data_IF_306668534459
#
_entry.id   IF_306668534459
#
_cell.length_a   1.000
_cell.length_b   1.000
_cell.length_c   1.000
_cell.angle_alpha   90.00
_cell.angle_beta   90.00
_cell.angle_gamma   90.00
#
_symmetry.space_group_name_H-M   'P 1'
#
loop_
_entity.id
_entity.type
_entity.pdbx_description
1 polymer ?
#
# COMPACT_ATOMS: atom_id res chain seq x y z
N UNK A 1 -4.86 47.31 6.07
CA UNK A 1 -4.13 46.12 7.03
C UNK A 1 -4.35 45.06 6.20
N UNK A 2 -3.95 43.84 6.10
CA UNK A 2 -4.31 42.75 5.25
C UNK A 2 -3.59 41.86 6.01
N UNK A 3 -5.02 41.00 6.93
CA UNK A 3 -4.37 39.81 7.28
C UNK A 3 -4.70 38.84 6.67
N UNK A 4 -3.66 38.16 5.67
CA UNK A 4 -3.48 37.34 5.53
C UNK A 4 -3.37 35.65 6.30
N UNK A 5 -4.65 34.64 6.52
CA UNK A 5 -4.29 33.53 6.87
C UNK A 5 -3.15 32.48 6.17
N UNK A 6 -2.40 32.13 6.51
CA UNK A 6 -1.96 30.78 5.87
C UNK A 6 -2.52 29.88 5.43
N UNK A 7 -2.67 30.05 3.70
CA UNK A 7 -3.13 28.45 3.29
C UNK A 7 -2.79 27.19 3.46
N UNK A 8 -3.84 26.08 3.60
CA UNK A 8 -3.56 25.09 3.48
C UNK A 8 -2.97 24.34 2.34
N UNK A 9 -1.62 23.86 2.59
CA UNK A 9 -0.65 23.11 1.88
C UNK A 9 -1.50 21.85 1.35
N UNK A 10 -2.17 21.80 0.29
CA UNK A 10 -2.53 20.71 -0.46
C UNK A 10 -1.28 19.64 -0.43
N UNK A 11 -1.79 18.57 -0.29
CA UNK A 11 -0.97 17.45 -0.94
C UNK A 11 -0.49 17.28 -2.33
N UNK A 12 0.60 17.79 -3.00
CA UNK A 12 1.06 17.28 -4.15
C UNK A 12 1.50 15.76 -4.35
N UNK A 13 1.12 15.26 -5.10
CA UNK A 13 1.29 13.72 -6.14
C UNK A 13 2.68 13.77 -6.05
N UNK A 14 3.51 12.54 -5.76
CA UNK A 14 4.65 11.92 -6.14
C UNK A 14 5.23 11.86 -7.23
N UNK A 15 3.95 12.22 -8.34
CA UNK A 15 4.54 12.09 -9.64
C UNK A 15 4.82 13.42 -10.72
N UNK A 16 5.36 13.79 -10.57
CA UNK A 16 6.38 15.31 -10.93
C UNK A 16 7.68 15.34 -10.62
N UNK A 17 8.47 14.02 -11.57
CA UNK A 17 9.49 14.11 -12.25
C UNK A 17 9.87 13.38 -13.19
N UNK A 18 8.74 13.90 -14.27
CA UNK A 18 9.75 13.69 -15.68
C UNK A 18 9.67 14.65 -16.65
N UNK A 19 10.65 14.42 -17.36
CA UNK A 19 11.12 15.50 -18.29
C UNK A 19 11.93 16.85 -17.61
N UNK A 20 13.29 16.76 -18.17
CA UNK A 20 13.54 17.15 -19.26
C UNK A 20 15.17 16.73 -19.97
N UNK A 21 15.85 16.51 -20.93
CA UNK A 21 17.29 16.87 -21.66
C UNK A 21 17.87 16.03 -22.73
N UNK A 22 17.55 16.52 -23.61
CA UNK A 22 18.32 16.85 -24.96
C UNK A 22 19.38 15.24 -25.19
N UNK A 23 19.66 14.94 -26.47
CA UNK A 23 20.19 13.86 -27.07
C UNK A 23 21.25 13.83 -27.96
N UNK A 24 22.48 14.11 -27.21
CA UNK A 24 23.82 14.25 -28.44
C UNK A 24 24.65 13.06 -27.56
N UNK A 25 25.65 12.71 -28.98
CA UNK A 25 26.06 11.59 -28.94
C UNK A 25 27.26 11.04 -28.93
N UNK A 26 27.87 12.29 -28.58
CA UNK A 26 29.42 12.26 -28.51
C UNK A 26 29.77 11.82 -26.95
N UNK A 27 28.64 12.04 -25.47
CA UNK A 27 29.47 12.57 -24.24
C UNK A 27 28.83 11.22 -23.83
N UNK A 28 28.79 10.06 -24.32
CA UNK A 28 27.76 9.14 -24.13
C UNK A 28 28.25 8.03 -22.76
N UNK A 29 29.47 8.17 -22.14
CA UNK A 29 30.18 7.06 -21.55
C UNK A 29 30.25 7.74 -20.28
N UNK A 30 30.74 9.41 -20.01
CA UNK A 30 30.85 9.92 -19.11
C UNK A 30 28.91 10.63 -18.55
N UNK A 31 28.08 10.54 -19.58
CA UNK A 31 27.39 10.66 -19.08
C UNK A 31 26.27 9.50 -18.28
N UNK A 32 26.55 8.36 -18.86
CA UNK A 32 26.38 7.06 -17.97
C UNK A 32 26.96 6.79 -16.49
N UNK A 33 27.78 6.99 -16.11
CA UNK A 33 28.42 7.22 -14.59
C UNK A 33 27.74 8.77 -13.91
N UNK A 34 27.54 9.27 -14.35
CA UNK A 34 26.77 10.10 -13.17
C UNK A 34 25.37 9.51 -13.29
N UNK A 35 24.73 9.49 -14.05
CA UNK A 35 22.94 8.87 -13.87
C UNK A 35 23.24 7.89 -12.93
N UNK A 36 24.25 6.97 -13.48
CA UNK A 36 24.60 5.88 -12.13
C UNK A 36 24.87 6.37 -10.79
N UNK A 37 26.01 6.99 -10.66
CA UNK A 37 25.50 8.16 -9.00
C UNK A 37 25.08 8.63 -9.11
N UNK A 38 24.02 9.46 -9.14
CA UNK A 38 22.53 10.36 -9.04
C UNK A 38 21.83 9.04 -8.72
N UNK A 39 21.57 7.84 -9.61
CA UNK A 39 20.70 6.41 -9.12
C UNK A 39 20.89 5.76 -7.98
N UNK A 40 22.17 5.69 -7.54
CA UNK A 40 22.75 5.54 -6.46
C UNK A 40 22.72 6.18 -4.91
N UNK A 41 22.39 7.34 -4.79
CA UNK A 41 22.10 8.63 -4.51
C UNK A 41 20.63 8.45 -4.22
N UNK A 42 20.08 8.64 -4.95
CA UNK A 42 18.45 8.12 -4.74
C UNK A 42 18.28 6.74 -4.09
N UNK A 43 18.52 5.62 -4.71
CA UNK A 43 18.22 4.07 -3.33
C UNK A 43 18.44 4.69 -2.31
N UNK A 44 19.76 5.07 -1.82
CA UNK A 44 20.24 5.18 -0.65
C UNK A 44 19.13 6.47 0.18
N UNK A 45 19.07 7.53 -0.40
CA UNK A 45 18.10 8.29 0.17
C UNK A 45 16.81 7.94 0.67
N UNK A 46 15.97 6.59 -0.16
CA UNK A 46 14.98 5.97 -0.36
C UNK A 46 14.76 5.26 0.85
N UNK A 47 15.73 4.46 1.06
CA UNK A 47 15.97 3.47 2.10
C UNK A 47 16.02 3.93 3.67
N UNK A 48 16.72 5.30 3.80
CA UNK A 48 17.08 5.55 4.96
C UNK A 48 15.39 6.71 5.19
N UNK A 49 15.14 7.32 4.47
CA UNK A 49 13.65 7.76 4.70
C UNK A 49 12.36 7.09 4.95
N UNK A 50 12.29 5.90 4.39
CA UNK A 50 12.29 4.82 4.63
C UNK A 50 12.14 4.19 6.99
N UNK A 51 13.22 4.17 6.67
CA UNK A 51 13.40 3.82 8.22
C UNK A 51 13.01 4.89 8.88
N UNK A 52 13.64 5.92 8.74
CA UNK A 52 13.11 7.10 9.57
C UNK A 52 11.35 7.44 9.77
N UNK A 53 10.92 6.78 8.26
CA UNK A 53 9.21 7.13 8.66
C UNK A 53 8.79 6.16 9.44
N UNK A 54 9.13 5.10 9.22
CA UNK A 54 8.74 3.41 10.29
C UNK A 54 9.09 3.74 11.63
N UNK A 55 10.31 4.27 12.13
CA UNK A 55 10.86 4.62 12.99
C UNK A 55 10.00 5.99 13.70
N UNK A 56 8.96 6.76 12.98
CA UNK A 56 8.66 8.23 13.48
C UNK A 56 9.51 8.70 13.96
N UNK A 57 10.76 9.37 13.44
CA UNK A 57 12.29 9.68 14.25
C UNK A 57 11.88 11.18 13.33
N UNK A 58 11.69 12.37 13.97
CA UNK A 58 12.23 13.53 13.23
C UNK A 58 13.35 13.58 12.13
N UNK A 59 13.72 13.59 11.39
CA UNK A 59 14.90 14.42 10.35
C UNK A 59 14.81 15.36 9.36
N UNK A 60 15.97 15.91 9.02
CA UNK A 60 16.18 16.89 7.93
C UNK A 60 16.12 15.99 6.62
N UNK A 61 15.38 16.49 6.21
CA UNK A 61 15.63 15.85 4.35
C UNK A 61 17.01 16.19 3.70
N UNK A 62 17.42 17.39 3.98
CA UNK A 62 18.83 18.08 3.58
C UNK A 62 19.96 17.48 3.91
N UNK A 63 20.12 17.08 5.40
CA UNK A 63 20.61 16.29 5.86
C UNK A 63 21.16 15.04 6.01
N UNK A 64 19.77 14.42 5.10
CA UNK A 64 19.77 12.92 5.03
C UNK A 64 20.62 12.43 3.54
N UNK A 65 20.21 14.06 2.75
CA UNK A 65 20.47 14.01 1.01
C UNK A 65 21.95 13.65 1.17
N UNK A 66 22.66 15.47 2.09
CA UNK A 66 23.96 15.37 1.93
C UNK A 66 24.81 14.58 2.56
N UNK A 67 24.23 13.36 3.63
CA UNK A 67 24.80 12.19 4.07
C UNK A 67 24.91 11.05 3.39
N UNK A 68 23.87 11.02 2.20
CA UNK A 68 23.91 10.11 1.10
C UNK A 68 25.04 10.41 -0.13
N UNK A 69 24.96 11.49 -0.63
CA UNK A 69 26.14 11.97 -1.38
C UNK A 69 27.42 11.74 -0.49
N UNK A 70 27.74 12.43 0.56
CA UNK A 70 29.12 12.14 1.40
C UNK A 70 29.62 10.55 0.98
N UNK A 71 28.54 9.72 1.58
CA UNK A 71 28.67 8.02 1.37
C UNK A 71 28.86 7.41 0.14
N UNK A 72 28.25 7.86 -0.49
CA UNK A 72 28.14 7.63 -2.71
C UNK A 72 29.62 7.93 -2.94
N UNK A 73 30.04 9.33 -2.43
CA UNK A 73 31.20 9.73 -2.99
C UNK A 73 32.60 9.11 -2.56
N UNK A 74 32.31 8.97 -0.76
CA UNK A 74 33.55 7.99 -0.34
C UNK A 74 33.45 6.63 -1.47
N UNK A 75 32.44 6.40 -1.53
CA UNK A 75 32.45 4.74 -1.91
C UNK A 75 32.80 4.86 -3.43
N UNK A 76 32.45 5.87 -4.13
CA UNK A 76 32.78 6.12 -5.58
C UNK A 76 34.51 6.26 -5.61
N UNK A 77 35.25 7.07 -4.78
CA UNK A 77 36.31 7.68 -4.91
C UNK A 77 37.63 6.37 -4.29
N UNK A 78 36.31 5.73 -3.41
CA UNK A 78 37.63 4.28 -3.08
C UNK A 78 37.11 3.24 -4.43
N UNK A 79 36.65 3.58 -5.55
CA UNK A 79 36.33 2.71 -6.38
C UNK A 79 36.64 3.04 -8.09
N UNK A 80 37.08 3.96 -8.20
CA UNK A 80 37.26 5.18 -8.97
C UNK A 80 37.47 4.71 -10.25
N UNK A 81 38.60 3.24 -10.47
CA UNK A 81 39.46 2.96 -11.42
C UNK A 81 38.76 1.09 -11.81
N UNK A 82 37.68 1.03 -10.91
CA UNK A 82 36.46 -0.48 -11.46
C UNK A 82 34.80 0.14 -10.79
N UNK A 83 33.79 0.17 -12.05
CA UNK A 83 32.80 1.03 -11.90
C UNK A 83 32.23 -0.53 -11.46
N UNK A 84 32.26 -1.39 -11.62
CA UNK A 84 31.61 -2.74 -11.40
C UNK A 84 31.82 -2.85 -9.86
N UNK A 85 33.15 -2.74 -9.11
CA UNK A 85 33.34 -2.95 -7.61
C UNK A 85 32.31 -1.88 -7.11
N UNK A 86 32.55 -0.69 -7.86
CA UNK A 86 31.76 0.52 -7.27
C UNK A 86 30.43 0.13 -7.02
N UNK A 87 29.67 -0.32 -8.27
CA UNK A 87 28.23 -0.91 -8.30
C UNK A 87 28.08 -2.05 -7.15
N UNK A 88 28.72 -3.08 -7.10
CA UNK A 88 28.86 -4.17 -5.97
C UNK A 88 28.66 -3.49 -4.92
N UNK A 89 29.45 -2.76 -4.70
CA UNK A 89 29.54 -1.79 -3.14
C UNK A 89 28.01 -1.01 -2.89
N UNK A 90 27.81 0.03 -3.63
CA UNK A 90 26.66 0.83 -3.75
C UNK A 90 25.15 0.00 -3.21
N UNK A 91 25.13 -1.25 -4.29
CA UNK A 91 24.58 -2.51 -4.19
C UNK A 91 24.26 -2.81 -2.46
N UNK A 92 25.46 -3.16 -1.96
CA UNK A 92 25.42 -4.20 -0.75
C UNK A 92 24.91 -2.59 0.31
N UNK A 93 25.48 -1.82 0.43
CA UNK A 93 25.28 -0.64 0.96
C UNK A 93 23.79 -0.41 0.91
N UNK A 94 23.07 -0.51 0.21
CA UNK A 94 21.69 -0.02 -0.15
C UNK A 94 21.12 -1.52 0.65
N UNK A 95 21.33 -2.49 0.07
CA UNK A 95 20.62 -3.48 0.95
C UNK A 95 20.92 -3.73 2.21
N UNK A 96 22.01 -3.26 3.04
CA UNK A 96 22.40 -2.92 4.44
C UNK A 96 22.04 -2.13 4.80
N UNK A 97 21.58 -1.20 4.63
CA UNK A 97 20.53 -0.16 5.42
C UNK A 97 18.94 -0.32 5.00
N UNK A 98 18.47 -1.44 4.80
CA UNK A 98 17.42 -1.96 4.69
C UNK A 98 17.28 -3.12 5.65
N UNK A 99 18.62 -3.50 5.31
CA UNK A 99 18.25 -5.11 6.71
C UNK A 99 18.47 -4.45 8.18
N UNK A 100 19.26 -3.60 8.25
CA UNK A 100 19.67 -2.93 9.54
C UNK A 100 18.60 -1.60 10.06
N UNK A 101 18.10 -1.26 9.07
CA UNK A 101 16.55 -0.10 9.34
C UNK A 101 15.18 -1.49 9.93
N UNK A 102 15.35 -2.72 8.88
CA UNK A 102 14.28 -3.73 9.34
C UNK A 102 14.92 -3.89 10.80
N UNK A 103 16.07 -4.46 10.89
CA UNK A 103 16.20 -4.97 12.36
C UNK A 103 15.72 -3.91 13.63
N UNK A 104 16.03 -2.34 13.37
CA UNK A 104 16.13 -1.29 14.19
C UNK A 104 14.40 -1.38 14.34
N UNK A 105 13.88 -1.69 13.52
CA UNK A 105 12.02 -1.22 13.63
C UNK A 105 11.73 -2.17 14.48
N UNK A 106 12.10 -3.10 14.27
CA UNK A 106 11.49 -4.61 14.96
C UNK A 106 11.82 -4.74 16.65
N UNK A 107 13.41 -3.82 16.44
CA UNK A 107 13.51 -3.68 18.47
C UNK A 107 12.83 -2.79 19.11
N UNK A 108 12.46 -1.65 18.37
CA UNK A 108 11.77 -0.73 18.82
C UNK A 108 10.66 -0.85 19.27
N UNK A 109 9.87 -1.67 18.20
CA UNK A 109 8.60 -3.02 18.52
C UNK A 109 8.58 -3.47 19.78
N UNK A 110 9.79 -4.19 20.30
CA UNK A 110 10.05 -4.90 21.25
C UNK A 110 10.59 -4.54 22.70
N UNK A 111 10.86 -2.75 22.50
CA UNK A 111 11.21 -2.33 23.98
C UNK A 111 10.12 -1.44 24.37
N UNK A 112 9.57 -0.94 23.17
CA UNK A 112 7.62 -0.14 24.05
C UNK A 112 6.59 -1.53 24.87
N UNK A 113 7.32 -2.13 25.30
CA UNK A 113 6.12 -2.80 26.51
C UNK A 113 5.95 -1.70 27.82
N UNK A 114 5.04 -0.65 27.33
CA UNK A 114 3.70 -0.33 28.48
C UNK A 114 3.55 -1.34 29.47
N UNK A 115 3.38 -2.31 30.16
CA UNK A 115 2.80 -2.64 31.25
C UNK A 115 1.27 -2.72 30.82
N UNK A 116 0.54 -3.12 30.42
CA UNK A 116 -0.94 -3.13 30.37
C UNK A 116 -1.60 -3.48 31.79
N UNK A 117 -2.01 -2.56 32.40
CA UNK A 117 -3.31 -2.91 33.64
C UNK A 117 -4.43 -4.00 33.11
N UNK A 118 -3.76 -5.26 33.28
CA UNK A 118 -5.61 -6.38 33.28
C UNK A 118 -6.32 -5.48 33.99
N UNK A 119 -6.99 -5.03 32.71
CA UNK A 119 -8.78 -4.67 33.14
C UNK A 119 -9.60 -5.68 32.12
N UNK A 120 -9.84 -6.60 32.95
CA UNK A 120 -11.54 -7.63 32.43
C UNK A 120 -12.22 -6.97 31.64
N UNK A 121 -11.62 -7.47 29.64
CA UNK A 121 -12.74 -7.15 28.92
C UNK A 121 -13.39 -8.59 29.13
N UNK A 122 -15.01 -7.50 29.22
CA UNK A 122 -15.84 -8.71 29.28
C UNK A 122 -16.55 -8.91 27.75
N UNK A 123 -16.71 -9.66 27.23
CA UNK A 123 -16.95 -10.54 26.06
C UNK A 123 -17.15 -9.93 24.70
N UNK A 124 -16.02 -9.84 23.88
CA UNK A 124 -16.34 -9.35 22.66
C UNK A 124 -16.62 -10.66 21.70
N UNK A 125 -18.08 -10.42 21.30
CA UNK A 125 -18.42 -11.37 20.41
C UNK A 125 -17.46 -11.93 19.18
N UNK A 126 -17.13 -13.55 19.05
CA UNK A 126 -15.89 -13.96 18.27
C UNK A 126 -16.49 -13.79 17.27
N UNK A 127 -15.51 -12.50 16.52
CA UNK A 127 -15.29 -12.60 14.71
C UNK A 127 -15.27 -13.67 14.33
N UNK A 128 -15.62 -14.21 13.77
CA UNK A 128 -15.31 -15.60 13.05
C UNK A 128 -14.00 -15.87 12.66
N UNK A 129 -13.08 -16.44 12.96
CA UNK A 129 -11.73 -16.46 12.04
C UNK A 129 -11.75 -17.11 10.79
N UNK A 130 -11.51 -16.35 9.67
CA UNK A 130 -11.95 -16.83 8.00
C UNK A 130 -10.93 -18.35 7.71
N UNK A 131 -11.41 -19.11 7.67
CA UNK A 131 -10.87 -20.43 7.38
C UNK A 131 -9.68 -20.16 6.97
N UNK A 132 -8.78 -20.81 7.21
CA UNK A 132 -7.24 -20.62 6.20
C UNK A 132 -7.55 -20.67 4.69
N UNK A 133 -8.68 -21.97 4.56
CA UNK A 133 -9.01 -22.30 3.26
C UNK A 133 -8.76 -20.73 2.25
N UNK A 134 -10.20 -20.23 2.95
CA UNK A 134 -10.91 -19.36 2.43
C UNK A 134 -9.38 -18.30 2.27
N UNK A 135 -8.55 -18.04 2.81
CA UNK A 135 -7.04 -17.16 2.64
C UNK A 135 -6.60 -17.68 1.55
N UNK A 136 -6.64 -18.95 1.51
CA UNK A 136 -5.45 -19.25 0.38
C UNK A 136 -6.21 -19.42 -0.83
N UNK A 137 -7.49 -19.72 -1.07
CA UNK A 137 -8.41 -19.51 -2.32
C UNK A 137 -8.23 -17.96 -2.87
N UNK A 138 -8.39 -16.97 -2.30
CA UNK A 138 -8.32 -15.72 -2.06
C UNK A 138 -7.07 -15.00 -2.80
N UNK A 139 -6.01 -15.77 -1.99
CA UNK A 139 -4.60 -15.48 -2.46
C UNK A 139 -4.52 -15.84 -4.19
N UNK A 140 -4.59 -17.17 -4.03
CA UNK A 140 -4.85 -18.23 -5.44
C UNK A 140 -5.69 -17.18 -6.72
N UNK A 141 -6.46 -16.90 -6.00
CA UNK A 141 -7.33 -16.20 -7.17
C UNK A 141 -6.89 -14.67 -7.86
N UNK A 142 -6.92 -13.96 -6.60
CA UNK A 142 -5.47 -12.69 -6.40
C UNK A 142 -4.22 -13.11 -8.16
N UNK A 143 -3.32 -13.75 -7.85
CA UNK A 143 -2.35 -14.93 -8.34
C UNK A 143 -2.81 -14.87 -9.96
N UNK A 144 -3.53 -15.47 -10.10
CA UNK A 144 -4.62 -16.01 -11.44
C UNK A 144 -4.63 -14.64 -12.01
N UNK A 145 -5.52 -13.54 -11.60
CA UNK A 145 -5.74 -12.67 -11.87
C UNK A 145 -4.11 -11.95 -12.51
N UNK A 146 -3.44 -11.89 -11.68
CA UNK A 146 -2.55 -11.36 -11.91
C UNK A 146 -1.42 -11.87 -13.11
N UNK A 147 -1.44 -12.79 -12.91
CA UNK A 147 -0.32 -13.96 -14.61
C UNK A 147 -1.46 -13.82 -15.58
N UNK A 148 -3.00 -13.72 -15.82
CA UNK A 148 -3.64 -13.47 -16.70
C UNK A 148 -3.43 -11.98 -17.52
N UNK A 149 -3.50 -11.06 -16.33
CA UNK A 149 -3.07 -9.71 -16.44
C UNK A 149 -1.77 -9.40 -17.44
N UNK A 150 -0.69 -10.58 -16.73
CA UNK A 150 0.62 -10.22 -17.15
C UNK A 150 0.76 -11.01 -18.48
N UNK A 151 0.21 -11.94 -18.89
CA UNK A 151 0.36 -12.52 -20.23
C UNK A 151 -0.29 -11.51 -21.27
N UNK A 152 -1.72 -10.93 -20.99
CA UNK A 152 -2.54 -10.41 -21.77
C UNK A 152 -0.92 -8.93 -22.06
N UNK A 153 -0.64 -8.34 -21.32
CA UNK A 153 0.51 -7.50 -21.76
C UNK A 153 1.57 -7.87 -22.36
N UNK A 154 1.59 -9.27 -22.05
CA UNK A 154 3.13 -9.60 -23.23
C UNK A 154 2.79 -9.84 -24.64
N UNK A 155 1.73 -10.39 -24.44
CA UNK A 155 1.19 -10.95 -26.34
C UNK A 155 1.17 -9.18 -26.67
N UNK A 156 1.13 -8.17 -26.11
CA UNK A 156 1.04 -6.62 -26.74
C UNK A 156 2.64 -7.06 -27.33
N UNK A 157 3.57 -7.56 -26.84
CA UNK A 157 5.10 -7.18 -27.01
C UNK A 157 5.21 -8.45 -27.90
N UNK A 158 4.81 -9.58 -28.21
CA UNK A 158 5.04 -10.76 -28.69
C UNK A 158 4.64 -10.58 -30.21
N UNK A 159 3.55 -9.71 -30.49
CA UNK A 159 2.88 -9.37 -31.63
C UNK A 159 4.23 -8.80 -32.42
N UNK A 160 5.56 -8.37 -32.40
CA UNK A 160 6.55 -7.73 -32.59
C UNK A 160 7.60 -8.66 -33.60
N UNK A 161 7.44 -10.35 -33.08
CA UNK A 161 8.07 -11.64 -33.28
C UNK A 161 7.31 -12.20 -34.39
N UNK A 162 7.58 -12.77 -35.28
CA UNK A 162 7.00 -13.40 -36.53
C UNK A 162 6.37 -14.81 -35.95
N UNK A 163 6.78 -15.56 -35.08
CA UNK A 163 6.99 -16.82 -35.05
C UNK A 163 6.11 -17.60 -34.24
N UNK A 164 5.72 -16.38 -33.40
CA UNK A 164 3.70 -16.82 -32.43
C UNK A 164 2.55 -16.93 -33.33
N UNK A 165 2.68 -17.73 -34.33
CA UNK A 165 1.32 -18.26 -34.73
C UNK A 165 0.90 -19.65 -34.16
N UNK A 166 0.25 -19.43 -33.01
CA UNK A 166 -0.71 -20.35 -32.34
C UNK A 166 -2.09 -19.82 -32.22
N UNK A 167 -2.82 -20.63 -32.09
CA UNK A 167 -4.55 -20.26 -32.07
C UNK A 167 -4.75 -19.14 -31.26
N UNK A 168 -4.10 -17.79 -31.17
CA UNK A 168 -4.50 -16.57 -30.44
C UNK A 168 -5.52 -16.47 -30.17
N UNK A 169 -6.80 -17.24 -31.16
CA UNK A 169 -8.20 -16.61 -30.15
C UNK A 169 -8.45 -17.59 -29.49
N UNK A 170 -8.07 -18.95 -29.29
CA UNK A 170 -8.55 -20.02 -28.01
C UNK A 170 -8.07 -19.69 -26.76
N UNK A 171 -6.71 -19.28 -26.65
CA UNK A 171 -5.54 -18.98 -25.75
C UNK A 171 -6.10 -17.53 -25.06
N UNK A 172 -6.38 -16.58 -25.77
CA UNK A 172 -7.45 -15.39 -25.71
C UNK A 172 -8.64 -15.71 -24.75
N UNK A 173 -9.51 -16.14 -25.50
CA UNK A 173 -11.00 -16.58 -24.48
C UNK A 173 -10.50 -17.37 -23.59
N UNK A 174 -9.68 -18.38 -23.28
CA UNK A 174 -9.17 -19.48 -22.08
C UNK A 174 -8.72 -18.37 -21.27
N UNK A 175 -7.61 -17.17 -21.79
CA UNK A 175 -7.38 -16.06 -20.50
C UNK A 175 -8.37 -15.31 -19.72
N UNK A 176 -9.16 -14.86 -20.67
CA UNK A 176 -10.45 -13.97 -20.01
C UNK A 176 -11.36 -15.07 -19.33
N UNK A 177 -11.99 -16.68 -19.52
CA UNK A 177 -12.33 -16.83 -18.59
C UNK A 177 -12.09 -17.82 -17.62
N UNK A 178 -10.79 -17.95 -17.30
CA UNK A 178 -9.82 -17.62 -16.23
C UNK A 178 -9.47 -16.12 -15.24
N UNK A 179 -9.71 -15.26 -15.79
CA UNK A 179 -9.70 -14.44 -15.29
C UNK A 179 -11.15 -13.85 -14.93
N UNK A 180 -12.14 -14.38 -15.93
CA UNK A 180 -13.06 -13.96 -15.29
C UNK A 180 -13.56 -14.86 -13.94
N UNK A 181 -13.27 -16.14 -13.72
CA UNK A 181 -13.60 -16.87 -12.68
C UNK A 181 -12.62 -16.23 -11.27
N UNK A 182 -11.45 -15.97 -11.61
CA UNK A 182 -10.38 -15.33 -10.61
C UNK A 182 -11.32 -14.52 -10.06
N UNK A 183 -11.94 -13.59 -10.63
CA UNK A 183 -12.48 -12.19 -10.35
C UNK A 183 -13.85 -12.52 -9.57
N UNK A 184 -14.37 -13.78 -10.00
CA UNK A 184 -16.08 -13.92 -9.11
C UNK A 184 -15.14 -14.67 -8.09
N UNK A 185 -14.31 -15.45 -8.07
CA UNK A 185 -13.69 -16.04 -6.90
C UNK A 185 -13.31 -14.66 -6.06
N UNK A 186 -12.72 -13.52 -6.24
CA UNK A 186 -12.18 -12.72 -5.39
C UNK A 186 -13.37 -11.98 -4.70
N UNK A 187 -14.35 -11.56 -5.43
CA UNK A 187 -15.34 -11.16 -5.06
C UNK A 187 -16.28 -11.53 -4.25
N UNK A 188 -16.25 -13.13 -4.39
CA UNK A 188 -17.11 -13.87 -3.55
C UNK A 188 -16.59 -14.42 -2.13
N UNK A 189 -15.22 -14.48 -1.98
CA UNK A 189 -14.22 -13.94 -1.01
C UNK A 189 -14.42 -12.56 -0.30
N UNK A 190 -14.21 -11.40 -0.66
CA UNK A 190 -14.73 -10.19 -0.43
C UNK A 190 -16.21 -10.41 0.25
N UNK A 191 -17.17 -11.05 -0.24
CA UNK A 191 -18.56 -10.92 0.37
C UNK A 191 -18.11 -12.03 1.54
N UNK A 192 -17.77 -13.28 1.60
CA UNK A 192 -17.52 -14.12 3.06
C UNK A 192 -16.66 -13.23 3.98
N UNK A 193 -15.93 -12.63 3.30
CA UNK A 193 -14.58 -11.74 4.45
C UNK A 193 -15.24 -10.70 5.22
N UNK A 194 -16.26 -10.09 4.46
CA UNK A 194 -15.86 -8.68 4.69
C UNK A 194 -17.93 -8.69 5.19
N UNK A 195 -18.72 -9.13 4.40
CA UNK A 195 -20.13 -9.12 4.85
C UNK A 195 -20.60 -8.89 6.58
N UNK A 196 -20.58 -9.63 6.83
CA UNK A 196 -20.91 -9.69 8.66
C UNK A 196 -19.92 -8.77 9.37
N UNK A 197 -18.59 -8.45 9.56
CA UNK A 197 -18.18 -7.18 10.13
C UNK A 197 -18.81 -5.77 9.92
N UNK A 198 -19.33 -5.86 8.15
CA UNK A 198 -19.46 -4.21 8.02
C UNK A 198 -20.77 -4.42 7.87
N UNK A 199 -21.84 -5.37 8.44
CA UNK A 199 -23.51 -5.58 8.91
C UNK A 199 -23.23 -5.23 10.34
N UNK A 200 -21.94 -5.89 11.20
CA UNK A 200 -21.93 -5.09 12.62
C UNK A 200 -21.65 -3.91 12.94
N UNK A 201 -20.84 -3.49 11.73
CA UNK A 201 -20.42 -2.19 11.80
C UNK A 201 -21.30 -0.65 11.32
N UNK A 202 -22.40 -1.55 10.88
CA UNK A 202 -23.69 -0.32 10.38
C UNK A 202 -24.93 -0.66 11.84
N UNK A 203 -25.12 -2.03 12.43
CA UNK A 203 -25.50 -2.00 13.68
C UNK A 203 -24.99 -0.93 14.74
N UNK A 204 -23.51 -0.74 15.13
CA UNK A 204 -22.99 0.19 15.85
C UNK A 204 -23.24 1.29 15.49
N UNK A 205 -23.13 1.95 14.58
CA UNK A 205 -23.43 3.20 14.09
C UNK A 205 -24.69 3.59 13.80
N UNK A 206 -25.44 2.45 13.64
CA UNK A 206 -26.83 2.94 14.00
C UNK A 206 -27.27 3.21 15.73
N UNK A 207 -26.60 2.73 16.45
CA UNK A 207 -26.83 2.92 17.69
C UNK A 207 -25.65 4.33 18.67
N UNK A 208 -25.09 4.75 17.10
CA UNK A 208 -24.53 5.48 18.06
C UNK A 208 -24.47 6.85 17.48
N UNK A 209 -25.77 6.69 16.57
CA UNK A 209 -26.18 8.28 15.74
C UNK A 209 -26.98 9.14 16.52
N UNK A 210 -27.21 8.34 17.76
CA UNK A 210 -27.91 9.70 19.03
C UNK A 210 -27.08 9.96 19.84
N UNK A 211 -25.24 10.21 19.42
CA UNK A 211 -24.40 10.19 20.55
C UNK A 211 -23.81 11.55 20.07
N UNK A 212 -23.30 12.18 20.85
CA UNK A 212 -21.61 13.35 20.41
C UNK A 212 -21.43 12.76 18.38
N UNK A 213 -20.51 13.95 18.32
CA UNK A 213 -20.47 13.35 16.40
C UNK A 213 -21.32 12.71 15.33
N UNK A 214 -22.84 12.70 15.56
CA UNK A 214 -23.54 12.50 14.63
C UNK A 214 -23.20 12.63 13.60
N UNK A 215 -22.40 13.78 12.83
CA UNK A 215 -21.93 14.04 11.42
C UNK A 215 -21.28 12.93 10.79
N UNK A 216 -20.20 12.78 11.58
CA UNK A 216 -19.20 11.87 11.16
C UNK A 216 -19.70 10.27 11.01
N UNK A 217 -20.58 10.03 12.58
CA UNK A 217 -21.29 8.57 12.34
C UNK A 217 -22.20 8.23 11.24
N UNK A 218 -23.06 9.66 10.96
CA UNK A 218 -24.12 9.59 9.28
C UNK A 218 -23.06 9.45 8.41
N UNK A 219 -21.83 10.11 7.66
CA UNK A 219 -21.05 9.90 7.21
C UNK A 219 -20.84 8.62 6.88
N UNK A 220 -19.64 7.77 8.11
CA UNK A 220 -19.40 6.10 7.97
C UNK A 220 -20.32 5.40 7.56
N UNK A 221 -21.90 5.33 8.15
CA UNK A 221 -22.78 4.82 7.93
C UNK A 221 -23.06 4.67 6.52
N UNK A 222 -23.14 6.13 6.05
CA UNK A 222 -23.61 6.12 4.50
C UNK A 222 -22.50 5.30 3.76
N UNK A 223 -21.17 5.79 3.83
CA UNK A 223 -20.09 4.85 3.33
C UNK A 223 -20.24 3.32 3.46
N UNK A 224 -20.62 2.79 4.84
CA UNK A 224 -20.45 1.21 5.44
C UNK A 224 -22.06 0.70 4.25
N UNK A 225 -23.10 1.19 3.81
CA UNK A 225 -24.30 1.01 3.17
C UNK A 225 -24.11 0.74 1.55
N UNK A 226 -23.41 2.53 1.18
CA UNK A 226 -22.94 1.69 -0.05
C UNK A 226 -21.99 0.46 -0.13
N UNK A 227 -21.16 0.23 0.71
CA UNK A 227 -20.19 -0.87 0.62
C UNK A 227 -20.68 -2.20 0.54
N UNK A 228 -21.97 -2.48 1.34
CA UNK A 228 -22.61 -3.47 1.67
C UNK A 228 -23.58 -4.00 0.51
N UNK A 229 -24.15 -2.55 -0.13
CA UNK A 229 -24.71 -2.64 -1.38
C UNK A 229 -23.93 -3.26 -2.62
N UNK A 230 -22.84 -2.75 -2.54
CA UNK A 230 -21.54 -3.16 -3.37
C UNK A 230 -21.34 -4.58 -3.63
N UNK A 231 -21.27 -5.10 -2.53
CA UNK A 231 -20.72 -6.84 -2.48
C UNK A 231 -22.15 -7.50 -2.33
N UNK A 232 -23.32 -6.70 -2.11
CA UNK A 232 -24.60 -7.63 -2.27
C UNK A 232 -24.57 -8.71 -3.63
N UNK A 233 -24.91 -9.87 -3.44
CA UNK A 233 -25.36 -10.57 -4.46
C UNK A 233 -26.47 -10.21 -5.63
N UNK A 234 -26.19 -10.50 -7.04
CA UNK A 234 -26.81 -9.52 -7.71
C UNK A 234 -27.00 -7.73 -8.17
N UNK A 235 -25.79 -7.66 -7.25
CA UNK A 235 -25.94 -5.27 -7.23
C UNK A 235 -25.61 -5.34 -8.63
N UNK A 236 -26.09 -4.73 -8.94
CA UNK A 236 -25.81 -3.82 -10.49
C UNK A 236 -24.82 -2.64 -10.62
N UNK A 237 -24.88 -2.01 -9.72
CA UNK A 237 -23.29 -1.42 -9.33
C UNK A 237 -21.82 -1.90 -9.47
N UNK A 238 -22.21 -3.36 -9.39
CA UNK A 238 -20.62 -4.05 -9.75
C UNK A 238 -20.42 -4.05 -11.37
N UNK A 239 -20.78 -3.65 -12.10
CA UNK A 239 -20.59 -3.66 -13.51
C UNK A 239 -19.56 -2.23 -13.90
N UNK A 240 -19.72 -1.51 -12.65
CA UNK A 240 -18.81 -0.42 -12.53
C UNK A 240 -17.66 0.01 -11.94
N UNK A 241 -17.56 -0.91 -10.32
CA UNK A 241 -16.88 -1.04 -9.77
C UNK A 241 -15.81 -1.71 -9.59
N UNK A 242 -14.60 -1.52 -9.57
CA UNK A 242 -13.14 -2.03 -9.51
C UNK A 242 -13.54 -2.76 -8.15
N UNK A 243 -12.91 -3.98 -8.25
CA UNK A 243 -12.82 -5.35 -7.17
C UNK A 243 -12.09 -4.42 -6.17
N UNK A 244 -10.81 -4.04 -6.90
CA UNK A 244 -9.23 -3.90 -6.18
C UNK A 244 -9.69 -2.62 -5.47
N UNK A 245 -10.31 -1.11 -6.22
CA UNK A 245 -11.08 -0.57 -4.77
C UNK A 245 -12.17 -0.69 -4.46
N UNK A 246 -12.83 -1.71 -4.10
CA UNK A 246 -13.68 -2.22 -3.32
C UNK A 246 -13.18 -2.92 -1.94
N UNK A 247 -12.35 -3.89 -2.42
CA UNK A 247 -11.56 -4.37 -1.37
C UNK A 247 -10.18 -3.09 -0.34
N UNK A 248 -9.55 -2.33 -0.85
CA UNK A 248 -9.11 -1.48 -0.56
C UNK A 248 -9.59 -0.39 0.56
N UNK A 249 -11.09 0.05 -0.21
CA UNK A 249 -12.03 0.73 0.72
C UNK A 249 -12.47 0.07 1.86
N UNK A 250 -12.77 -1.48 1.86
CA UNK A 250 -13.17 -2.22 3.10
C UNK A 250 -12.41 -2.08 3.93
N UNK A 251 -11.15 -2.35 3.65
CA UNK A 251 -10.39 -2.34 4.36
C UNK A 251 -9.69 -1.07 5.35
N UNK A 252 -9.71 -0.40 4.48
CA UNK A 252 -9.50 1.54 5.44
C UNK A 252 -9.92 1.36 6.30
N UNK A 253 -11.42 1.71 5.55
CA UNK A 253 -13.00 1.31 6.59
C UNK A 253 -12.84 0.57 7.86
N UNK A 254 -12.46 -0.97 7.71
CA UNK A 254 -12.27 -1.42 9.04
C UNK A 254 -11.10 -1.00 9.82
N UNK A 255 -10.13 -0.47 9.42
CA UNK A 255 -9.18 -0.03 10.17
C UNK A 255 -9.43 1.55 10.69
N UNK A 256 -10.17 2.06 10.01
CA UNK A 256 -10.66 3.62 10.95
C UNK A 256 -12.05 2.73 11.55
N UNK A 257 -12.65 1.87 11.65
CA UNK A 257 -13.74 1.38 12.91
C UNK A 257 -12.62 0.83 14.20
N UNK A 258 -11.31 0.43 13.76
CA UNK A 258 -10.43 0.07 15.17
C UNK A 258 -10.63 1.42 16.25
N UNK A 259 -10.17 2.79 15.53
CA UNK A 259 -10.30 4.02 16.18
C UNK A 259 -11.63 4.37 16.67
N UNK A 260 -12.74 4.16 15.85
CA UNK A 260 -14.31 4.45 16.40
C UNK A 260 -14.59 3.08 17.85
N UNK A 261 -14.12 2.20 17.68
CA UNK A 261 -14.24 1.22 18.52
C UNK A 261 -13.65 1.70 20.14
N UNK A 262 -12.20 2.62 19.80
CA UNK A 262 -11.85 2.84 21.04
C UNK A 262 -12.06 4.26 21.80
N UNK A 263 -12.50 4.82 20.78
CA UNK A 263 -13.47 6.26 21.12
C UNK A 263 -14.97 5.98 21.88
N UNK A 264 -15.79 5.00 21.45
CA UNK A 264 -17.04 4.53 21.82
C UNK A 264 -16.60 3.97 22.46
N UNK A 265 -16.04 3.16 23.14
CA UNK A 265 -15.61 2.39 24.63
C UNK A 265 -15.37 3.27 26.13
N UNK A 266 -14.77 4.25 25.46
CA UNK A 266 -14.27 5.44 26.08
C UNK A 266 -15.54 6.66 26.29
N UNK A 267 -16.25 6.74 25.59
CA UNK A 267 -17.60 7.23 26.18
C UNK A 267 -18.68 6.48 27.00
N UNK A 268 -18.61 4.80 26.42
CA UNK A 268 -19.27 3.62 27.39
C UNK A 268 -18.91 4.26 28.62
N UNK A 269 -17.47 4.07 29.49
CA UNK A 269 -17.11 3.93 30.56
C UNK A 269 -17.36 5.46 31.06
N UNK A 270 -17.37 6.43 30.56
CA UNK A 270 -17.81 7.72 31.21
C UNK A 270 -18.74 8.30 31.66
N UNK A 271 -19.80 6.98 31.34
CA UNK A 271 -21.24 7.41 31.43
C UNK A 271 -21.85 6.63 32.32
N UNK A 272 -20.34 6.26 33.05
CA UNK A 272 -21.49 4.94 34.42
C UNK A 272 -21.17 5.67 35.60
N UNK A 273 -21.01 7.00 35.41
CA UNK A 273 -20.73 7.41 37.17
C UNK A 273 -22.10 8.47 37.43
#
# INVERSE_FOLDING_TARGET
MVVALPTRVDPLSLDQLHEDVGFDLSASTSRTVAQHRQHYVRMLCREVLKVHTMLHAPFDRRTVIDTCKSVEESIYNANIENTEAYIRQMRTRVQLIAKKGCALVRQTCEEENPTAPTTQVTQTTPIPVPSEEMTVNFQQAHIQQAICSAWIKSQRKRARFRWAQTNENKDNAYVNEVMNNARADILQSIRVLYTEPLVLYEEQLRKSLARQHRDWVAYDLSVVQELLEAIRPGSLTLANVDIATLHVQIQKLLKEKALFDYMWAMEQSTCST
#
